data_IF_156522303314
#
_entry.id   IF_156522303314
#
_cell.length_a   1.000
_cell.length_b   1.000
_cell.length_c   1.000
_cell.angle_alpha   90.00
_cell.angle_beta   90.00
_cell.angle_gamma   90.00
#
_symmetry.space_group_name_H-M   'P 1'
#
loop_
_entity.id
_entity.type
_entity.pdbx_description
1 polymer ?
#
# COMPACT_ATOMS: atom_id res chain seq x y z
N UNK A 1 -14.31 6.23 7.16
CA UNK A 1 -13.28 6.77 8.39
C UNK A 1 -11.84 6.74 7.80
N UNK A 2 -10.83 7.78 7.81
CA UNK A 2 -9.41 7.06 7.48
C UNK A 2 -8.91 6.82 8.21
N UNK A 3 -8.59 5.82 8.52
CA UNK A 3 -8.27 5.13 9.14
C UNK A 3 -6.40 5.33 9.74
N UNK A 4 -5.39 6.14 10.27
CA UNK A 4 -4.42 6.56 10.15
C UNK A 4 -3.94 8.15 9.04
N UNK A 5 -4.36 9.53 9.63
CA UNK A 5 -3.39 10.24 9.17
C UNK A 5 -2.27 10.44 9.70
N UNK A 6 -1.48 9.10 9.47
CA UNK A 6 0.27 9.12 9.86
C UNK A 6 1.14 9.79 9.17
N UNK A 7 0.47 11.23 8.48
CA UNK A 7 1.28 11.74 7.49
C UNK A 7 2.30 13.04 7.96
N UNK A 8 1.64 13.68 8.93
CA UNK A 8 1.74 15.01 9.45
C UNK A 8 1.91 14.61 10.88
N UNK A 9 2.97 15.50 11.89
CA UNK A 9 2.84 15.49 13.31
C UNK A 9 1.69 16.23 13.81
N UNK A 10 0.97 16.43 14.73
CA UNK A 10 0.05 17.06 15.13
C UNK A 10 0.05 18.67 15.36
N UNK A 11 -0.83 19.11 14.83
CA UNK A 11 -1.12 20.28 14.74
C UNK A 11 -0.72 21.26 16.08
N UNK A 12 -1.38 20.75 17.34
CA UNK A 12 -1.28 21.42 18.39
C UNK A 12 -0.61 20.70 19.48
N UNK A 13 0.12 21.38 19.90
CA UNK A 13 1.19 20.77 20.60
C UNK A 13 0.55 20.03 22.25
N UNK A 14 -0.21 20.99 22.68
CA UNK A 14 -1.40 20.03 23.62
C UNK A 14 -2.42 20.76 23.85
N UNK A 15 -3.33 19.65 25.06
CA UNK A 15 -4.56 19.72 24.73
C UNK A 15 -5.30 21.32 25.22
N UNK A 16 -6.48 21.85 24.25
CA UNK A 16 -7.64 22.39 24.66
C UNK A 16 -8.92 21.92 25.05
N UNK A 17 -9.39 23.15 25.75
CA UNK A 17 -10.45 23.26 26.18
C UNK A 17 -11.12 23.38 27.78
N UNK A 18 -11.37 22.68 28.30
CA UNK A 18 -12.42 22.91 29.58
C UNK A 18 -10.97 23.40 30.99
N UNK A 19 -11.28 24.26 31.36
CA UNK A 19 -10.47 25.15 32.25
C UNK A 19 -10.47 23.59 33.73
N UNK A 20 -8.81 23.63 34.07
CA UNK A 20 -8.36 22.44 34.59
C UNK A 20 -8.23 21.22 34.17
N UNK A 21 -8.63 20.61 32.90
CA UNK A 21 -8.44 19.56 31.72
C UNK A 21 -7.65 19.62 30.80
N UNK A 22 -7.68 21.28 30.07
CA UNK A 22 -6.52 21.32 29.23
C UNK A 22 -5.61 22.34 29.66
N UNK A 23 -4.40 22.25 28.92
CA UNK A 23 -3.31 22.98 29.04
C UNK A 23 -3.63 24.72 28.59
N UNK A 24 -4.57 24.67 27.23
CA UNK A 24 -5.28 25.82 26.92
C UNK A 24 -3.45 26.68 26.10
N UNK A 25 -2.56 26.41 25.41
CA UNK A 25 -1.71 27.56 24.96
C UNK A 25 -2.46 28.47 24.07
N UNK A 26 -1.99 29.86 23.80
CA UNK A 26 -2.71 30.40 23.48
C UNK A 26 -2.98 30.18 21.27
N UNK A 27 -2.09 29.50 21.29
CA UNK A 27 -1.32 29.11 19.96
C UNK A 27 -2.70 27.80 19.42
N UNK A 28 -2.65 26.91 20.13
CA UNK A 28 -2.88 25.68 20.17
C UNK A 28 -4.37 26.06 20.10
N UNK A 29 -5.20 26.67 21.46
CA UNK A 29 -6.46 27.58 21.72
C UNK A 29 -6.78 28.07 20.08
N UNK A 30 -5.71 29.26 19.60
CA UNK A 30 -6.00 29.66 18.49
C UNK A 30 -6.69 28.86 17.14
N UNK A 31 -5.63 28.02 16.67
CA UNK A 31 -5.68 26.88 16.09
C UNK A 31 -7.28 26.17 15.78
N UNK A 32 -7.32 25.87 17.31
CA UNK A 32 -8.87 25.50 17.50
C UNK A 32 -9.71 25.84 17.12
N UNK A 33 -9.57 27.32 17.47
CA UNK A 33 -11.08 28.23 16.83
C UNK A 33 -10.74 28.81 15.68
N UNK A 34 -9.71 29.06 15.20
CA UNK A 34 -9.60 28.73 13.24
C UNK A 34 -10.27 27.46 12.82
N UNK A 35 -10.00 26.09 13.31
CA UNK A 35 -10.46 25.23 12.45
C UNK A 35 -12.48 25.63 12.92
N UNK A 36 -12.50 25.45 14.27
CA UNK A 36 -13.72 25.49 13.78
C UNK A 36 -14.46 26.20 13.26
N UNK A 37 -14.17 27.92 13.21
CA UNK A 37 -14.03 28.59 12.11
C UNK A 37 -14.46 28.09 10.60
N UNK A 38 -13.66 27.70 10.14
CA UNK A 38 -13.51 26.94 9.05
C UNK A 38 -15.08 26.22 8.86
N UNK A 39 -14.98 25.22 9.76
CA UNK A 39 -15.91 23.86 9.57
C UNK A 39 -17.40 24.23 10.08
N UNK A 40 -17.60 25.27 10.77
CA UNK A 40 -19.10 25.87 11.62
C UNK A 40 -19.11 27.09 11.15
N UNK A 41 -19.84 27.54 9.84
CA UNK A 41 -20.97 28.27 9.64
C UNK A 41 -22.40 28.09 9.82
N UNK A 42 -22.40 27.02 10.64
CA UNK A 42 -23.98 26.38 10.67
C UNK A 42 -24.48 25.73 11.64
N UNK A 43 -24.07 26.76 13.30
CA UNK A 43 -25.17 26.63 14.49
C UNK A 43 -24.77 27.60 15.01
N UNK A 44 -23.99 29.06 14.99
CA UNK A 44 -23.77 30.52 15.60
C UNK A 44 -23.09 31.28 15.18
N UNK A 45 -22.60 32.23 16.03
CA UNK A 45 -21.74 33.47 15.55
C UNK A 45 -19.92 32.78 15.88
N UNK A 46 -19.43 32.92 14.52
CA UNK A 46 -17.99 33.31 14.72
C UNK A 46 -17.20 32.61 16.12
N UNK A 47 -15.77 31.96 16.53
CA UNK A 47 -15.35 32.62 17.29
C UNK A 47 -14.23 33.24 17.24
N UNK A 48 -13.68 34.11 17.95
CA UNK A 48 -13.13 35.31 18.39
C UNK A 48 -11.38 34.59 18.30
N UNK A 49 -10.72 34.75 17.31
CA UNK A 49 -9.38 33.96 17.15
C UNK A 49 -8.02 34.66 17.76
N UNK A 50 -9.01 34.68 19.37
CA UNK A 50 -7.87 35.36 20.07
C UNK A 50 -6.78 34.59 21.01
N UNK A 51 -6.88 33.35 20.92
CA UNK A 51 -6.19 32.44 21.65
C UNK A 51 -6.32 32.01 23.06
N UNK A 52 -7.82 33.10 23.74
CA UNK A 52 -8.19 32.80 25.00
C UNK A 52 -9.27 31.19 24.30
N UNK A 53 -8.90 30.58 25.64
CA UNK A 53 -9.87 29.47 26.29
C UNK A 53 -11.07 29.79 26.69
N UNK A 54 -12.07 30.88 26.38
CA UNK A 54 -13.18 30.77 26.86
C UNK A 54 -14.53 29.94 27.39
N UNK A 55 -15.60 30.06 27.62
CA UNK A 55 -17.26 29.49 27.67
C UNK A 55 -17.66 29.50 26.13
N UNK A 56 -17.42 30.15 25.54
CA UNK A 56 -17.78 29.78 24.23
C UNK A 56 -17.02 28.95 23.46
N UNK A 57 -16.05 28.59 22.98
CA UNK A 57 -14.80 27.63 22.71
C UNK A 57 -15.31 26.51 23.07
N UNK A 58 -15.49 26.55 24.76
CA UNK A 58 -15.67 25.28 25.33
C UNK A 58 -17.24 24.47 25.05
N UNK A 59 -17.66 25.25 25.30
CA UNK A 59 -19.30 24.86 24.57
C UNK A 59 -19.24 24.26 23.16
N UNK A 60 -18.52 25.26 22.44
CA UNK A 60 -18.42 24.63 20.90
C UNK A 60 -18.14 23.49 20.60
N UNK A 61 -16.79 23.06 21.81
CA UNK A 61 -16.21 21.72 21.86
C UNK A 61 -17.19 20.67 22.07
N UNK A 62 -17.73 20.81 23.00
CA UNK A 62 -19.02 20.03 23.85
C UNK A 62 -20.15 19.50 22.78
N UNK A 63 -20.33 20.61 22.13
CA UNK A 63 -21.77 20.31 21.09
C UNK A 63 -20.89 19.66 20.23
N UNK A 64 -20.10 19.76 19.21
CA UNK A 64 -19.18 19.07 18.64
C UNK A 64 -19.12 17.38 18.74
N UNK A 65 -18.53 17.45 20.15
CA UNK A 65 -18.46 15.88 20.53
C UNK A 65 -19.75 15.40 20.75
N UNK A 66 -20.48 16.02 21.28
CA UNK A 66 -22.24 15.70 21.33
C UNK A 66 -22.92 15.07 19.98
N UNK A 67 -22.82 16.17 19.26
CA UNK A 67 -23.73 16.42 18.15
C UNK A 67 -23.04 15.58 16.66
N UNK A 68 -21.64 15.99 16.69
CA UNK A 68 -20.95 15.12 15.25
C UNK A 68 -20.64 14.07 15.52
N UNK A 69 -19.83 13.59 17.04
CA UNK A 69 -19.10 12.44 17.16
C UNK A 69 -19.79 11.72 18.26
N UNK A 70 -20.86 12.04 18.94
CA UNK A 70 -22.03 11.08 19.64
C UNK A 70 -21.43 10.83 20.94
N UNK A 71 -20.47 11.65 21.23
CA UNK A 71 -20.01 11.23 22.86
C UNK A 71 -21.26 11.65 23.85
N UNK A 72 -21.18 10.72 25.18
CA UNK A 72 -22.89 10.47 25.86
C UNK A 72 -22.33 11.23 26.73
N UNK A 73 -21.17 11.58 27.01
CA UNK A 73 -20.47 12.53 27.77
C UNK A 73 -19.64 13.51 27.28
N UNK A 74 -19.60 14.62 26.95
CA UNK A 74 -18.88 15.45 26.57
C UNK A 74 -17.73 15.95 27.69
N UNK A 75 -16.51 15.97 27.50
CA UNK A 75 -15.41 16.69 28.07
C UNK A 75 -15.06 17.79 27.97
N UNK A 76 -15.88 18.35 27.12
CA UNK A 76 -15.12 19.95 26.10
C UNK A 76 -13.90 20.00 25.82
N UNK A 77 -12.80 18.94 25.53
CA UNK A 77 -11.59 18.86 25.53
C UNK A 77 -11.17 18.75 24.28
N UNK A 78 -10.13 18.87 23.49
CA UNK A 78 -9.77 18.32 22.36
C UNK A 78 -7.88 18.21 22.38
N UNK A 79 -7.32 16.72 22.48
CA UNK A 79 -6.47 16.40 22.71
C UNK A 79 -5.50 16.05 21.30
N UNK A 80 -4.64 16.18 21.26
CA UNK A 80 -3.31 16.22 20.47
C UNK A 80 -3.64 15.32 19.67
N UNK A 81 -3.96 14.01 19.96
CA UNK A 81 -3.84 12.54 19.41
C UNK A 81 -5.39 12.14 19.51
N UNK A 82 -6.37 12.55 19.58
CA UNK A 82 -7.85 12.97 20.19
C UNK A 82 -8.63 12.19 19.36
N UNK A 83 -9.68 11.66 19.41
CA UNK A 83 -10.43 11.58 18.04
C UNK A 83 -11.36 12.96 18.22
N UNK A 84 -11.54 14.42 18.80
CA UNK A 84 -12.53 15.32 18.12
C UNK A 84 -11.27 15.73 17.45
N UNK A 85 -10.03 16.35 17.95
CA UNK A 85 -8.93 16.60 17.35
C UNK A 85 -9.14 16.20 15.53
N UNK A 86 -8.81 14.71 15.43
CA UNK A 86 -8.65 13.99 14.18
C UNK A 86 -10.11 14.36 12.97
N UNK A 87 -11.14 14.56 14.08
CA UNK A 87 -12.38 14.52 13.28
C UNK A 87 -12.58 16.35 12.82
N UNK A 88 -12.00 17.29 13.82
CA UNK A 88 -12.02 18.13 12.69
C UNK A 88 -11.15 18.69 12.40
N UNK A 89 -9.98 17.96 11.63
CA UNK A 89 -9.08 18.29 10.84
C UNK A 89 -9.52 17.54 9.44
N UNK A 90 -10.54 15.95 9.36
CA UNK A 90 -11.15 15.38 8.45
C UNK A 90 -12.48 16.14 8.27
N UNK A 91 -13.13 17.05 9.00
CA UNK A 91 -13.65 18.20 8.32
C UNK A 91 -13.13 19.49 7.59
N UNK A 92 -12.39 19.77 8.65
CA UNK A 92 -11.68 20.94 7.65
C UNK A 92 -10.59 20.87 6.77
N UNK A 93 -10.33 19.52 5.97
CA UNK A 93 -9.82 19.42 4.80
C UNK A 93 -10.94 19.40 3.78
N UNK A 94 -12.13 19.31 4.20
CA UNK A 94 -13.02 19.48 2.87
C UNK A 94 -13.74 20.90 2.39
N UNK A 95 -13.00 21.65 3.62
CA UNK A 95 -13.22 23.11 2.64
C UNK A 95 -12.25 23.95 2.47
N UNK A 96 -12.32 24.75 1.25
CA UNK A 96 -11.22 25.43 0.48
C UNK A 96 -10.56 26.69 1.16
N UNK A 97 -9.50 26.12 1.42
CA UNK A 97 -8.56 27.45 1.80
C UNK A 97 -7.55 28.10 1.06
N UNK A 98 -7.31 29.36 0.95
CA UNK A 98 -6.31 29.65 0.38
C UNK A 98 -4.88 29.66 0.33
N UNK A 99 -4.20 29.05 -0.39
CA UNK A 99 -2.53 28.67 -0.32
C UNK A 99 -1.90 29.83 -0.31
N UNK A 100 -1.10 28.99 0.66
CA UNK A 100 0.18 30.23 1.02
C UNK A 100 1.59 29.31 0.51
N UNK A 101 2.15 29.59 -0.64
CA UNK A 101 2.92 28.63 -1.44
C UNK A 101 4.36 29.19 -0.77
N UNK A 102 4.61 30.26 -0.19
CA UNK A 102 6.17 31.02 0.02
C UNK A 102 6.27 30.53 1.45
N UNK A 103 5.30 29.70 2.50
CA UNK A 103 5.65 29.68 3.71
C UNK A 103 6.76 28.49 4.00
N UNK A 104 7.61 28.60 4.38
CA UNK A 104 8.44 27.62 4.56
C UNK A 104 8.23 27.25 5.94
N UNK A 105 7.44 26.87 6.78
CA UNK A 105 7.68 26.60 7.74
C UNK A 105 8.70 25.76 8.76
N UNK A 106 9.39 25.90 9.63
CA UNK A 106 9.92 25.39 10.47
C UNK A 106 9.43 24.42 11.40
N UNK A 107 9.08 23.38 11.28
CA UNK A 107 8.50 22.57 11.81
C UNK A 107 6.81 23.03 12.50
N UNK A 108 6.06 22.30 12.69
CA UNK A 108 4.55 22.47 13.30
C UNK A 108 4.60 22.84 15.06
N UNK A 109 5.59 22.49 15.19
CA UNK A 109 5.46 22.74 16.64
C UNK A 109 6.54 24.38 16.98
N UNK A 110 7.11 24.88 16.04
CA UNK A 110 7.88 26.03 16.44
C UNK A 110 7.01 27.19 15.72
N UNK A 111 6.15 27.08 14.83
CA UNK A 111 5.54 28.39 14.33
C UNK A 111 4.65 29.40 15.03
N UNK A 112 4.70 28.81 16.83
CA UNK A 112 3.41 29.71 16.99
C UNK A 112 4.55 30.53 18.65
N UNK A 113 5.63 30.66 18.66
CA UNK A 113 6.69 31.56 19.06
C UNK A 113 6.23 33.19 18.79
N UNK A 114 5.30 33.80 19.67
CA UNK A 114 5.02 35.24 19.43
C UNK A 114 4.83 35.76 17.96
N UNK A 115 3.61 35.38 16.99
CA UNK A 115 3.27 35.69 16.13
C UNK A 115 1.50 35.83 15.91
N UNK A 116 1.11 36.98 15.34
CA UNK A 116 -0.38 37.21 15.49
C UNK A 116 -1.53 36.24 14.52
N UNK A 117 -2.76 36.65 14.80
CA UNK A 117 -3.60 35.62 14.31
C UNK A 117 -3.39 35.46 12.65
N UNK A 118 -2.97 36.28 11.93
CA UNK A 118 -2.72 35.73 10.55
C UNK A 118 -2.00 34.63 10.23
N UNK A 119 -0.61 34.68 11.27
CA UNK A 119 -0.16 33.33 11.37
C UNK A 119 -0.51 31.86 11.88
N UNK A 120 -1.05 32.06 12.69
CA UNK A 120 -1.74 30.76 12.80
C UNK A 120 -2.42 30.45 11.62
N UNK A 121 -3.43 31.49 11.04
CA UNK A 121 -4.74 30.98 9.91
C UNK A 121 -3.45 30.31 9.35
N UNK A 122 -2.61 31.30 8.35
CA UNK A 122 -1.69 31.22 7.33
C UNK A 122 -1.05 29.26 7.85
N UNK A 123 -0.68 28.66 9.04
CA UNK A 123 0.31 27.47 9.30
C UNK A 123 -0.87 26.42 9.33
N UNK A 124 -2.57 26.93 10.01
CA UNK A 124 -3.35 25.58 9.55
C UNK A 124 -3.60 25.56 7.92
N UNK A 125 -3.80 26.95 7.09
CA UNK A 125 -3.89 26.37 6.09
C UNK A 125 -2.74 25.51 5.17
N UNK A 126 -1.43 26.05 5.69
CA UNK A 126 -0.25 25.13 5.09
C UNK A 126 -0.78 23.63 5.64
N UNK A 127 -0.70 23.27 6.65
CA UNK A 127 -1.14 22.47 7.25
C UNK A 127 -2.05 21.75 6.17
N UNK A 128 -3.69 21.78 6.49
CA UNK A 128 -4.67 21.36 5.30
C UNK A 128 -4.14 21.04 4.12
N UNK A 129 -3.57 22.04 3.73
CA UNK A 129 -3.17 22.13 2.06
C UNK A 129 -2.01 20.90 1.62
N UNK A 130 -1.00 20.64 2.99
CA UNK A 130 -0.63 19.32 3.05
C UNK A 130 -1.00 18.04 2.96
N UNK A 131 -1.99 18.03 3.87
CA UNK A 131 -3.16 16.87 4.53
C UNK A 131 -3.70 16.16 3.34
N UNK A 132 -4.70 17.79 2.26
CA UNK A 132 -5.09 17.13 1.15
C UNK A 132 -4.07 16.45 0.02
N UNK A 133 -2.76 16.86 -0.46
CA UNK A 133 -2.06 16.79 -0.81
C UNK A 133 -1.64 15.24 -0.78
N UNK A 134 -1.05 14.81 0.85
CA UNK A 134 -1.06 13.71 1.06
C UNK A 134 -2.38 12.67 0.68
N UNK A 135 -3.65 12.60 0.99
CA UNK A 135 -5.04 12.29 0.78
C UNK A 135 -4.65 11.93 -1.10
N UNK A 136 -4.94 12.88 -2.00
CA UNK A 136 -4.85 13.28 -3.44
C UNK A 136 -3.43 11.94 -4.13
N UNK A 137 -2.42 12.14 -3.08
CA UNK A 137 -1.25 11.16 -3.43
C UNK A 137 -1.59 9.84 -3.23
N UNK A 138 -2.20 9.57 -1.99
CA UNK A 138 -2.64 8.05 -1.87
C UNK A 138 -3.74 7.77 -2.82
N UNK A 139 -4.78 8.58 -2.98
CA UNK A 139 -5.89 7.97 -3.89
C UNK A 139 -5.29 7.98 -5.37
N UNK A 140 -4.45 8.64 -5.55
CA UNK A 140 -3.69 8.64 -6.84
C UNK A 140 -2.67 7.26 -7.17
N UNK A 141 -2.27 6.78 -6.17
CA UNK A 141 -1.72 5.90 -6.10
C UNK A 141 -2.56 4.67 -5.66
N UNK A 142 -2.92 4.40 -5.02
CA UNK A 142 -4.46 3.77 -5.39
C UNK A 142 -4.79 3.11 -6.28
N UNK A 143 -5.06 4.90 -7.35
CA UNK A 143 -5.70 4.40 -8.42
C UNK A 143 -4.59 3.62 -9.77
N UNK A 144 -3.65 4.44 -9.79
CA UNK A 144 -2.59 3.63 -10.30
C UNK A 144 -2.21 2.11 -10.31
N UNK A 145 -2.25 1.63 -8.93
CA UNK A 145 -1.90 0.21 -9.15
C UNK A 145 -3.37 -0.44 -9.16
N UNK A 146 -4.33 -0.25 -8.70
CA UNK A 146 -5.43 -1.12 -8.58
C UNK A 146 -6.36 -0.87 -10.05
N UNK A 147 -5.83 0.10 -11.10
CA UNK A 147 -6.57 -0.04 -12.29
C UNK A 147 -6.12 -0.92 -13.01
N UNK A 148 -6.80 -2.04 -14.00
CA UNK A 148 -6.54 -2.84 -14.88
C UNK A 148 -6.66 -2.63 -16.14
N UNK A 149 -5.71 -2.93 -16.54
CA UNK A 149 -4.76 -2.77 -18.00
C UNK A 149 -4.74 -3.64 -18.65
N UNK A 150 -5.35 -4.62 -18.73
CA UNK A 150 -5.16 -6.09 -19.03
C UNK A 150 -6.01 -5.44 -20.36
N UNK A 151 -5.63 -6.21 -21.53
CA UNK A 151 -5.86 -6.05 -23.20
C UNK A 151 -6.94 -7.01 -23.57
N UNK A 152 -7.10 -8.23 -22.09
CA UNK A 152 -8.41 -8.99 -23.09
C UNK A 152 -8.02 -10.59 -22.82
N UNK A 153 -6.19 -10.47 -23.56
CA UNK A 153 -5.35 -11.96 -23.74
C UNK A 153 -5.01 -12.79 -22.48
N UNK A 154 -5.59 -13.32 -21.91
CA UNK A 154 -5.82 -13.71 -20.71
C UNK A 154 -5.46 -15.35 -20.54
N UNK A 155 -5.31 -15.73 -21.89
CA UNK A 155 -4.91 -17.20 -21.55
C UNK A 155 -3.57 -17.40 -22.59
N UNK A 156 -3.23 -18.78 -22.05
CA UNK A 156 -2.37 -18.98 -23.44
C UNK A 156 -2.29 -20.25 -24.41
N UNK A 157 -2.02 -20.27 -25.39
CA UNK A 157 -2.01 -21.17 -26.30
C UNK A 157 -0.79 -22.27 -26.13
N UNK A 158 -1.14 -23.27 -27.04
CA UNK A 158 -0.39 -24.30 -26.94
C UNK A 158 1.03 -23.96 -27.87
N UNK A 159 0.93 -22.80 -28.67
CA UNK A 159 2.04 -22.51 -29.61
C UNK A 159 2.28 -21.17 -28.74
N UNK A 160 2.18 -20.89 -27.67
CA UNK A 160 2.85 -19.64 -26.86
C UNK A 160 3.83 -20.21 -26.15
N UNK A 161 3.37 -21.32 -25.19
CA UNK A 161 4.29 -22.47 -24.51
C UNK A 161 5.55 -23.30 -25.47
N UNK A 162 4.84 -23.59 -27.01
CA UNK A 162 6.08 -23.83 -27.91
C UNK A 162 6.78 -22.94 -28.08
N UNK A 163 6.45 -21.43 -28.58
CA UNK A 163 7.56 -20.73 -28.92
C UNK A 163 8.50 -20.54 -27.56
N UNK A 164 7.61 -20.23 -26.30
CA UNK A 164 8.36 -20.42 -25.29
C UNK A 164 9.63 -20.88 -24.65
N UNK A 165 9.08 -22.40 -25.39
CA UNK A 165 10.14 -23.11 -24.62
C UNK A 165 11.27 -23.61 -26.24
N UNK A 166 11.23 -23.35 -27.34
CA UNK A 166 11.96 -22.75 -28.52
C UNK A 166 12.79 -21.34 -28.37
N UNK A 167 12.47 -20.15 -27.51
CA UNK A 167 13.06 -19.24 -26.95
C UNK A 167 13.93 -19.62 -25.50
N UNK A 168 14.02 -20.77 -24.73
CA UNK A 168 14.45 -21.67 -24.03
C UNK A 168 15.55 -22.07 -24.62
N UNK A 169 15.33 -22.60 -25.70
CA UNK A 169 16.67 -23.51 -26.69
C UNK A 169 16.83 -25.17 -26.59
N UNK A 170 17.21 -26.00 -27.05
CA UNK A 170 16.88 -27.04 -27.48
C UNK A 170 17.23 -27.73 -26.12
N UNK A 171 16.40 -28.87 -26.27
CA UNK A 171 16.06 -30.07 -25.24
C UNK A 171 15.11 -29.42 -24.09
N UNK A 172 14.42 -28.16 -24.02
CA UNK A 172 13.74 -28.05 -22.74
C UNK A 172 12.19 -28.49 -23.12
N UNK A 173 11.57 -29.64 -22.92
CA UNK A 173 10.25 -30.02 -22.96
C UNK A 173 9.46 -29.15 -22.78
N UNK A 174 8.25 -28.81 -24.00
CA UNK A 174 7.20 -27.69 -23.90
C UNK A 174 6.16 -28.50 -22.55
N UNK A 175 5.89 -29.34 -22.23
CA UNK A 175 5.47 -29.86 -21.08
C UNK A 175 5.62 -29.56 -20.20
N UNK A 176 7.31 -28.76 -19.22
CA UNK A 176 7.82 -28.28 -18.17
C UNK A 176 7.58 -27.10 -18.26
N UNK A 177 7.28 -26.32 -19.40
CA UNK A 177 6.68 -24.92 -18.69
C UNK A 177 4.99 -24.96 -18.56
N UNK A 178 4.12 -26.03 -19.39
CA UNK A 178 3.15 -25.70 -18.84
C UNK A 178 2.80 -26.60 -17.37
N UNK A 179 4.30 -27.31 -16.65
CA UNK A 179 3.70 -27.95 -15.50
C UNK A 179 3.92 -26.82 -14.87
N UNK A 180 4.96 -25.90 -14.87
CA UNK A 180 5.36 -24.80 -13.90
C UNK A 180 3.87 -23.56 -14.06
N UNK A 181 3.14 -23.74 -14.94
CA UNK A 181 1.55 -23.31 -14.79
C UNK A 181 0.94 -23.57 -14.52
N UNK A 182 0.51 -24.99 -14.52
CA UNK A 182 -0.25 -25.81 -13.89
C UNK A 182 0.04 -25.64 -12.28
N UNK A 183 1.18 -25.70 -11.73
CA UNK A 183 1.67 -25.41 -10.42
C UNK A 183 1.30 -24.71 -9.57
N UNK A 184 1.75 -23.45 -10.01
CA UNK A 184 1.58 -22.12 -9.84
C UNK A 184 0.14 -21.48 -10.11
N UNK A 185 -0.72 -21.76 -10.74
CA UNK A 185 -1.84 -21.20 -11.36
C UNK A 185 -3.01 -22.29 -11.29
N UNK A 186 -2.56 -23.48 -11.06
CA UNK A 186 -3.52 -24.66 -11.50
C UNK A 186 -3.83 -24.91 -13.28
N UNK A 187 -2.88 -24.38 -13.79
CA UNK A 187 -3.53 -24.11 -15.06
C UNK A 187 -4.43 -23.65 -15.43
N UNK A 188 -4.69 -22.36 -14.56
CA UNK A 188 -5.68 -21.56 -14.79
C UNK A 188 -5.38 -19.60 -15.65
N UNK A 189 -5.33 -19.16 -15.60
CA UNK A 189 -5.68 -17.53 -16.79
C UNK A 189 -4.29 -16.98 -15.13
N UNK A 190 -3.71 -16.16 -15.19
CA UNK A 190 -3.24 -15.49 -14.37
C UNK A 190 -3.39 -14.32 -13.82
N UNK A 191 -4.84 -14.02 -14.56
CA UNK A 191 -5.53 -13.01 -13.97
C UNK A 191 -7.11 -13.46 -13.22
N UNK A 192 -6.92 -12.62 -12.00
CA UNK A 192 -8.70 -12.99 -11.45
C UNK A 192 -9.59 -11.81 -12.39
N UNK A 193 -11.24 -12.20 -11.60
CA UNK A 193 -12.44 -11.57 -12.33
C UNK A 193 -12.38 -10.28 -12.31
N UNK A 194 -11.93 -9.07 -12.22
CA UNK A 194 -11.10 -7.88 -11.52
C UNK A 194 -10.22 -7.68 -12.90
N UNK A 195 -9.67 -8.51 -13.73
CA UNK A 195 -8.84 -7.99 -15.09
C UNK A 195 -7.44 -7.94 -14.49
N UNK A 196 -7.26 -7.64 -12.95
CA UNK A 196 -5.88 -7.60 -12.33
C UNK A 196 -5.10 -9.39 -12.10
N UNK A 197 -3.60 -9.11 -12.24
CA UNK A 197 -3.28 -10.14 -12.05
C UNK A 197 -2.93 -11.04 -10.64
N UNK A 198 -2.67 -12.11 -10.70
CA UNK A 198 -3.23 -12.79 -9.63
C UNK A 198 -1.69 -12.59 -9.05
N UNK A 199 -1.89 -12.17 -7.58
CA UNK A 199 -0.84 -11.56 -6.68
C UNK A 199 -0.60 -12.47 -5.16
N UNK A 200 0.47 -12.43 -4.66
CA UNK A 200 0.90 -12.70 -3.22
C UNK A 200 1.74 -11.92 -2.65
N UNK A 201 1.52 -11.01 -2.21
CA UNK A 201 2.63 -9.94 -0.97
C UNK A 201 2.85 -10.75 -0.14
N UNK A 202 4.36 -10.54 -0.27
CA UNK A 202 5.32 -11.14 1.11
C UNK A 202 5.74 -10.10 1.84
N UNK A 203 5.41 -9.63 2.75
CA UNK A 203 6.08 -8.56 3.86
C UNK A 203 7.65 -8.68 4.36
N UNK A 204 7.67 -10.07 4.61
CA UNK A 204 9.22 -9.94 4.83
C UNK A 204 10.43 -9.37 3.68
N UNK A 205 9.67 -9.71 2.59
CA UNK A 205 10.44 -9.14 1.26
C UNK A 205 10.17 -7.33 1.52
N UNK A 206 9.19 -7.08 1.33
CA UNK A 206 8.76 -5.25 1.15
C UNK A 206 9.79 -4.54 3.03
N UNK A 207 9.21 -5.12 3.90
CA UNK A 207 10.58 -5.89 5.06
C UNK A 207 12.25 -5.58 5.16
N UNK A 208 12.34 -6.27 3.86
CA UNK A 208 13.72 -6.19 3.18
C UNK A 208 14.14 -4.44 2.61
N UNK A 209 13.25 -4.75 1.93
CA UNK A 209 13.52 -3.55 0.58
C UNK A 209 13.42 -2.53 1.13
N UNK A 210 12.40 -2.12 2.42
CA UNK A 210 11.79 -0.37 3.47
C UNK A 210 13.25 -0.90 4.42
N UNK A 211 14.00 -1.29 4.34
CA UNK A 211 15.02 -1.57 5.47
C UNK A 211 14.68 -1.85 7.14
N UNK A 212 13.26 -2.46 6.96
CA UNK A 212 12.59 -2.73 7.91
C UNK A 212 11.97 -1.18 9.06
N UNK A 213 11.51 -0.04 7.98
CA UNK A 213 11.48 1.29 7.84
C UNK A 213 9.61 1.20 8.45
N UNK A 214 9.08 0.15 8.52
CA UNK A 214 7.65 0.15 8.90
C UNK A 214 7.47 -1.30 9.60
N UNK A 215 8.05 -1.66 10.74
CA UNK A 215 7.97 -2.72 11.20
C UNK A 215 6.73 -2.45 12.96
N UNK A 216 7.35 -0.98 13.24
CA UNK A 216 6.32 -0.59 14.31
C UNK A 216 4.92 -0.13 13.51
N UNK A 217 4.88 0.72 12.37
CA UNK A 217 4.13 0.95 12.12
C UNK A 217 3.21 0.79 11.79
N UNK A 218 3.68 -0.36 10.81
CA UNK A 218 2.65 -1.44 9.59
C UNK A 218 3.40 -2.46 10.44
N UNK A 219 3.08 -3.32 10.76
CA UNK A 219 3.38 -5.03 11.31
C UNK A 219 2.43 -5.85 10.14
N UNK A 220 1.62 -5.49 9.86
CA UNK A 220 0.82 -6.26 8.99
C UNK A 220 1.76 -6.41 7.03
N UNK A 221 2.37 -5.14 7.16
CA UNK A 221 3.07 -5.60 6.10
C UNK A 221 4.72 -5.50 5.98
N UNK A 222 5.34 -5.35 6.97
CA UNK A 222 6.64 -5.15 7.75
C UNK A 222 6.62 -6.27 8.49
N UNK A 223 7.72 -7.50 8.78
CA UNK A 223 6.76 -8.71 9.38
C UNK A 223 8.86 -9.64 8.95
N UNK A 224 9.42 -10.15 9.72
CA UNK A 224 10.10 -10.91 9.27
C UNK A 224 9.37 -12.59 9.51
N UNK A 225 10.25 -13.34 8.12
CA UNK A 225 10.15 -14.55 8.08
C UNK A 225 9.97 -15.45 9.02
N UNK A 226 8.87 -16.34 9.41
CA UNK A 226 9.20 -17.44 10.66
C UNK A 226 8.82 -18.45 9.91
N UNK A 227 7.66 -18.87 8.77
CA UNK A 227 7.57 -19.82 8.14
C UNK A 227 6.65 -19.67 7.02
N UNK A 228 6.53 -20.70 5.35
CA UNK A 228 6.06 -20.52 5.08
C UNK A 228 4.33 -20.24 5.12
N UNK A 229 3.59 -19.19 4.47
CA UNK A 229 2.35 -19.18 4.48
C UNK A 229 2.44 -18.45 6.17
N UNK A 230 2.79 -17.85 6.70
CA UNK A 230 2.55 -17.74 8.18
C UNK A 230 1.40 -16.25 8.36
N UNK A 231 0.98 -16.49 9.47
CA UNK A 231 -0.31 -15.64 9.97
C UNK A 231 -0.57 -14.27 9.00
N UNK A 232 0.58 -13.61 9.23
CA UNK A 232 0.43 -12.01 8.45
C UNK A 232 0.02 -12.33 7.19
N UNK A 233 1.21 -13.17 6.61
CA UNK A 233 1.01 -13.72 4.98
C UNK A 233 -0.63 -14.13 4.93
N UNK A 234 -1.20 -15.16 5.80
CA UNK A 234 -2.41 -15.83 5.39
C UNK A 234 -3.78 -14.29 5.77
N UNK A 235 -3.06 -13.83 6.63
CA UNK A 235 -4.35 -12.01 6.48
C UNK A 235 -4.18 -11.59 5.16
N UNK A 236 -3.01 -11.39 4.98
CA UNK A 236 -2.61 -10.06 3.30
C UNK A 236 -2.89 -10.76 2.33
N UNK A 237 -3.04 -12.32 2.01
CA UNK A 237 -3.24 -12.94 1.19
C UNK A 237 -4.16 -13.91 1.17
N UNK A 238 -5.33 -13.34 1.71
CA UNK A 238 -6.64 -14.41 1.92
C UNK A 238 -7.22 -14.94 0.60
N UNK A 239 -7.62 -13.72 0.20
CA UNK A 239 -7.88 -13.97 -1.20
C UNK A 239 -7.52 -12.43 -2.16
N UNK A 240 -8.00 -12.24 -3.41
CA UNK A 240 -7.11 -11.51 -4.16
C UNK A 240 -7.45 -9.80 -3.99
N UNK A 241 -9.09 -9.96 -3.35
CA UNK A 241 -9.37 -8.60 -2.93
C UNK A 241 -8.07 -7.67 -2.18
N UNK A 242 -8.04 -8.97 -1.03
CA UNK A 242 -7.25 -8.40 0.33
C UNK A 242 -5.67 -8.58 -0.21
N UNK A 243 -5.21 -9.41 -1.44
CA UNK A 243 -3.85 -8.99 -1.64
C UNK A 243 -3.58 -7.89 -2.26
N UNK A 244 -5.02 -7.13 -3.18
CA UNK A 244 -4.17 -6.06 -3.76
C UNK A 244 -4.68 -4.96 -3.20
N UNK A 245 -5.48 -4.91 -1.90
CA UNK A 245 -5.86 -4.05 -0.66
C UNK A 245 -4.43 -3.39 -0.44
N UNK A 246 -3.59 -4.56 0.03
CA UNK A 246 -2.18 -5.21 0.88
C UNK A 246 -1.45 -4.38 0.06
N UNK A 247 -0.83 -4.33 -1.38
CA UNK A 247 -0.76 -4.35 -2.08
C UNK A 247 -0.40 -2.61 -2.77
N UNK A 248 -1.94 -1.95 -2.66
CA UNK A 248 -2.46 -0.69 -2.68
C UNK A 248 -2.05 0.05 -1.50
N UNK A 249 -2.02 -0.42 -0.45
CA UNK A 249 -0.99 0.22 1.05
C UNK A 249 0.09 0.36 0.95
N UNK A 250 0.45 -0.98 0.66
CA UNK A 250 2.19 -1.14 0.46
C UNK A 250 2.50 0.12 -0.36
N UNK A 251 1.91 0.19 -1.08
CA UNK A 251 2.52 1.12 -2.89
C UNK A 251 2.08 2.56 -2.24
N UNK A 252 1.63 2.91 -0.83
CA UNK A 252 1.01 4.16 -0.66
C UNK A 252 2.41 4.85 0.13
N UNK A 253 3.05 4.08 0.92
CA UNK A 253 4.17 3.84 1.57
C UNK A 253 5.50 4.18 0.86
N UNK A 254 5.95 3.10 0.07
CA UNK A 254 7.33 2.05 -0.94
C UNK A 254 7.14 1.89 -1.66
N UNK A 255 6.63 2.51 -2.97
CA UNK A 255 5.89 2.27 -4.45
C UNK A 255 7.14 0.76 -4.78
N UNK A 256 8.63 1.21 -5.13
CA UNK A 256 9.25 -0.06 -5.25
C UNK A 256 9.42 -1.21 -4.55
N UNK A 257 9.32 -0.64 -3.38
CA UNK A 257 9.61 -1.99 -2.58
C UNK A 257 8.46 -2.93 -2.39
N UNK A 258 7.14 -2.16 -2.31
CA UNK A 258 5.82 -2.66 -2.90
C UNK A 258 5.81 -3.72 -3.69
N UNK A 259 5.92 -3.70 -5.11
CA UNK A 259 5.94 -3.63 -6.47
C UNK A 259 7.06 -5.37 -6.57
N UNK A 260 8.21 -5.00 -5.89
CA UNK A 260 8.86 -5.72 -5.89
C UNK A 260 8.87 -6.88 -4.93
N UNK A 261 8.09 -6.67 -3.73
CA UNK A 261 7.11 -7.35 -2.39
C UNK A 261 6.42 -8.35 -3.04
N UNK A 262 5.98 -8.86 -4.04
CA UNK A 262 4.62 -9.94 -4.83
C UNK A 262 5.45 -10.73 -5.77
N UNK A 263 4.72 -11.71 -5.73
CA UNK A 263 4.74 -12.76 -7.01
C UNK A 263 3.40 -12.39 -7.45
N UNK A 264 3.83 -12.25 -9.23
CA UNK A 264 2.65 -11.93 -10.23
C UNK A 264 2.38 -13.26 -11.34
N UNK A 265 1.02 -13.17 -11.65
CA UNK A 265 0.37 -13.58 -12.44
C UNK A 265 0.44 -15.06 -12.55
N UNK A 266 0.71 -15.68 -14.05
CA UNK A 266 0.55 -17.24 -13.74
C UNK A 266 1.50 -17.86 -13.54
N UNK A 267 2.76 -17.38 -13.79
CA UNK A 267 4.43 -17.99 -13.03
C UNK A 267 4.60 -17.99 -11.45
N UNK A 268 3.96 -16.87 -10.84
CA UNK A 268 3.62 -16.34 -9.67
C UNK A 268 5.77 -15.62 -9.91
N UNK A 269 6.14 -15.54 -10.52
CA UNK A 269 7.34 -14.44 -10.19
C UNK A 269 7.42 -13.30 -9.50
N UNK A 270 8.26 -13.51 -9.01
CA UNK A 270 8.23 -12.24 -7.57
C UNK A 270 8.82 -10.73 -8.36
N UNK A 271 8.80 -10.12 -7.94
CA UNK A 271 8.92 -8.56 -8.66
C UNK A 271 10.39 -8.29 -8.41
N UNK A 272 10.70 -8.51 -7.11
CA UNK A 272 12.15 -8.36 -7.02
C UNK A 272 12.89 -8.75 -7.92
N UNK A 273 12.81 -9.57 -8.72
CA UNK A 273 13.49 -10.94 -10.18
C UNK A 273 12.66 -9.70 -10.74
N UNK A 274 12.77 -8.54 -11.43
CA UNK A 274 12.40 -7.70 -12.93
C UNK A 274 13.78 -7.83 -13.58
N UNK A 275 14.84 -7.68 -13.27
CA UNK A 275 16.13 -7.40 -13.98
C UNK A 275 16.38 -9.06 -14.21
N UNK A 276 16.67 -10.50 -13.68
CA UNK A 276 16.42 -11.41 -13.81
C UNK A 276 15.60 -11.57 -15.28
N UNK A 277 14.53 -11.10 -15.28
CA UNK A 277 13.12 -11.34 -16.79
C UNK A 277 13.54 -10.17 -17.30
N UNK A 278 14.83 -9.73 -17.36
CA UNK A 278 14.84 -8.24 -18.79
C UNK A 278 14.51 -7.11 -18.27
N UNK A 279 13.72 -6.54 -17.52
CA UNK A 279 13.49 -5.51 -17.42
C UNK A 279 14.41 -4.61 -16.55
N UNK A 280 14.30 -3.19 -17.45
CA UNK A 280 15.09 -2.53 -16.77
C UNK A 280 14.50 -1.43 -15.03
N UNK A 281 13.54 -2.02 -14.42
CA UNK A 281 13.16 -1.48 -12.80
C UNK A 281 11.48 -2.31 -13.04
N UNK A 282 11.10 -2.29 -11.90
CA UNK A 282 10.04 -3.32 -11.70
C UNK A 282 8.63 -2.67 -11.87
N UNK A 283 8.64 -1.33 -12.31
CA UNK A 283 7.48 -1.01 -13.01
C UNK A 283 7.18 -1.26 -14.40
N UNK A 284 8.15 -1.48 -14.99
CA UNK A 284 7.89 -2.10 -16.23
C UNK A 284 8.03 -3.30 -16.15
N UNK A 285 8.35 -3.84 -15.01
CA UNK A 285 7.84 -5.36 -15.32
C UNK A 285 6.20 -5.39 -14.94
N UNK A 286 5.84 -4.78 -14.21
CA UNK A 286 4.49 -5.07 -13.14
C UNK A 286 3.50 -4.42 -14.34
N UNK A 287 3.98 -3.67 -15.14
CA UNK A 287 3.02 -3.11 -16.15
C UNK A 287 2.89 -4.43 -17.31
N UNK A 288 3.98 -5.16 -17.35
CA UNK A 288 3.86 -6.25 -18.38
C UNK A 288 3.42 -7.13 -17.87
N UNK A 289 3.67 -7.76 -16.39
CA UNK A 289 2.46 -8.42 -15.84
C UNK A 289 0.81 -8.13 -15.59
N UNK A 290 0.35 -7.05 -15.72
CA UNK A 290 -0.95 -6.13 -16.21
C UNK A 290 -1.51 -6.65 -17.32
N UNK A 291 -0.32 -6.65 -18.18
CA UNK A 291 -0.92 -6.48 -19.65
C UNK A 291 -2.08 -7.66 -20.32
N UNK A 292 -1.04 -8.87 -20.59
CA UNK A 292 -1.72 -10.06 -20.94
C UNK A 292 -0.81 -11.00 -19.91
N UNK A 293 -1.43 -12.72 -20.51
CA UNK A 293 -0.96 -13.92 -20.28
C UNK A 293 0.21 -13.63 -20.78
N UNK A 294 0.40 -13.49 -22.25
CA UNK A 294 2.04 -13.78 -23.24
C UNK A 294 2.90 -12.96 -22.28
N UNK A 295 2.88 -11.97 -21.57
CA UNK A 295 3.85 -11.16 -21.05
C UNK A 295 3.90 -11.58 -19.69
N UNK A 296 3.18 -12.33 -18.96
CA UNK A 296 3.56 -12.96 -18.21
C UNK A 296 4.25 -14.72 -18.28
N UNK A 297 4.52 -14.49 -19.35
CA UNK A 297 5.11 -15.97 -20.02
C UNK A 297 6.22 -15.38 -20.10
N UNK A 298 6.48 -14.31 -21.15
CA UNK A 298 7.69 -13.73 -21.44
C UNK A 298 8.97 -13.56 -20.19
N UNK A 299 8.39 -12.53 -18.99
CA UNK A 299 8.95 -12.86 -17.75
C UNK A 299 9.20 -13.72 -17.40
N UNK A 300 8.89 -15.10 -17.26
CA UNK A 300 8.89 -16.30 -16.90
C UNK A 300 10.26 -16.80 -17.53
N UNK A 301 10.31 -16.61 -18.92
CA UNK A 301 11.37 -17.28 -20.08
C UNK A 301 12.41 -16.33 -19.53
N UNK A 302 12.35 -15.25 -19.15
CA UNK A 302 13.57 -14.11 -19.41
C UNK A 302 14.29 -14.41 -18.13
N UNK A 303 13.29 -14.70 -16.99
CA UNK A 303 13.48 -15.45 -15.14
C UNK A 303 14.56 -16.84 -15.36
N UNK A 304 13.97 -17.66 -16.11
CA UNK A 304 14.75 -19.09 -16.71
C UNK A 304 15.92 -18.56 -17.95
N UNK A 305 15.76 -17.62 -18.62
CA UNK A 305 17.33 -17.79 -19.13
C UNK A 305 18.43 -17.16 -18.15
N UNK A 306 17.98 -16.37 -17.11
CA UNK A 306 19.26 -15.80 -16.15
C UNK A 306 19.57 -16.94 -15.17
N UNK A 307 18.84 -18.12 -15.08
CA UNK A 307 19.44 -18.77 -14.01
C UNK A 307 19.73 -20.08 -15.00
N UNK A 308 20.92 -20.82 -14.82
CA UNK A 308 21.46 -21.39 -15.65
C UNK A 308 21.17 -22.61 -14.39
N UNK A 309 21.16 -22.82 -13.76
CA UNK A 309 21.07 -23.77 -13.00
C UNK A 309 19.54 -24.64 -13.21
N UNK A 310 18.69 -23.61 -12.97
CA UNK A 310 17.21 -23.81 -13.47
C UNK A 310 17.34 -24.69 -14.81
N UNK A 311 18.01 -23.67 -15.52
CA UNK A 311 17.80 -24.31 -17.20
C UNK A 311 18.22 -25.80 -17.35
N UNK A 312 19.55 -26.39 -16.47
CA UNK A 312 20.32 -27.45 -16.31
C UNK A 312 19.11 -28.26 -15.62
N UNK A 313 18.43 -27.71 -14.85
CA UNK A 313 17.31 -28.81 -14.23
C UNK A 313 16.07 -28.77 -15.09
N UNK A 314 15.51 -27.61 -15.85
CA UNK A 314 14.19 -28.13 -16.71
C UNK A 314 15.05 -28.99 -17.76
N UNK A 315 16.11 -28.60 -18.47
CA UNK A 315 16.89 -29.92 -19.41
C UNK A 315 17.03 -31.36 -19.13
N UNK A 316 17.06 -31.37 -17.81
CA UNK A 316 17.44 -32.94 -17.25
C UNK A 316 16.22 -33.90 -16.69
N UNK A 317 14.76 -32.55 -16.76
CA UNK A 317 13.96 -32.92 -15.77
C UNK A 317 14.16 -33.31 -14.23
N UNK A 318 15.22 -32.67 -13.47
CA UNK A 318 15.65 -32.49 -12.37
C UNK A 318 14.39 -31.69 -11.75
N UNK A 319 13.37 -32.36 -11.03
CA UNK A 319 12.51 -31.77 -10.47
C UNK A 319 12.94 -31.07 -9.18
N UNK A 320 13.71 -32.03 -8.70
CA UNK A 320 14.43 -30.93 -6.90
C UNK A 320 15.56 -30.07 -7.47
N UNK A 321 15.87 -30.19 -8.44
CA UNK A 321 16.46 -29.01 -8.74
C UNK A 321 15.99 -28.01 -9.31
N UNK A 322 14.50 -28.03 -10.17
CA UNK A 322 13.71 -27.17 -10.33
C UNK A 322 12.85 -26.58 -9.13
N UNK A 323 12.42 -26.98 -8.49
CA UNK A 323 11.86 -26.34 -7.13
C UNK A 323 12.57 -25.85 -6.26
N UNK A 324 14.26 -26.02 -6.28
CA UNK A 324 15.13 -25.57 -5.44
C UNK A 324 15.62 -24.53 -5.96
N UNK A 325 15.48 -24.33 -7.14
CA UNK A 325 16.35 -22.94 -8.21
C UNK A 325 15.06 -22.07 -8.64
N UNK A 326 13.63 -22.29 -8.39
CA UNK A 326 12.82 -21.35 -8.42
C UNK A 326 11.99 -21.15 -7.55
N UNK A 327 11.82 -21.92 -6.00
CA UNK A 327 11.28 -21.60 -4.97
C UNK A 327 12.05 -21.57 -3.59
N UNK A 328 13.41 -21.88 -3.97
CA UNK A 328 14.29 -21.80 -2.89
C UNK A 328 14.72 -22.81 -1.89
N UNK A 329 15.09 -23.17 -0.63
CA UNK A 329 15.26 -24.25 0.05
C UNK A 329 14.25 -24.89 1.17
N UNK A 330 12.96 -24.07 1.15
CA UNK A 330 11.59 -24.26 1.73
C UNK A 330 10.57 -24.15 0.21
N UNK A 331 11.20 -25.24 -0.33
CA UNK A 331 10.58 -25.36 -1.84
C UNK A 331 8.95 -26.35 -1.52
N UNK A 332 9.07 -26.86 -0.18
CA UNK A 332 8.33 -28.49 0.67
C UNK A 332 7.64 -28.91 -0.73
N UNK A 333 6.71 -29.65 -1.19
CA UNK A 333 6.39 -30.51 -2.03
C UNK A 333 6.36 -29.98 -3.68
N UNK A 334 7.30 -29.22 -4.21
CA UNK A 334 7.17 -28.55 -5.44
C UNK A 334 7.64 -29.15 -6.35
N UNK A 335 8.72 -30.01 -6.52
CA UNK A 335 9.21 -30.65 -7.02
C UNK A 335 8.55 -31.88 -7.40
N UNK A 336 7.26 -32.99 -6.37
CA UNK A 336 6.73 -33.70 -6.55
C UNK A 336 5.53 -33.63 -7.54
N UNK A 337 5.36 -32.03 -7.33
CA UNK A 337 3.92 -30.90 -7.78
C UNK A 337 4.21 -31.06 -9.28
N UNK A 338 5.40 -30.83 -9.67
CA UNK A 338 6.10 -30.37 -10.83
C UNK A 338 5.88 -31.51 -11.87
N UNK A 339 6.70 -32.73 -11.16
CA UNK A 339 7.31 -33.95 -11.70
C UNK A 339 5.53 -34.19 -11.75
N UNK A 340 4.77 -34.56 -11.07
CA UNK A 340 3.19 -34.79 -11.00
C UNK A 340 2.59 -34.38 -12.60
N UNK A 341 2.26 -33.19 -12.33
CA UNK A 341 1.77 -32.38 -13.30
C UNK A 341 2.71 -32.36 -15.01
N UNK A 342 3.75 -32.39 -14.94
CA UNK A 342 4.80 -33.23 -16.18
C UNK A 342 4.35 -34.33 -16.90
N UNK A 343 3.99 -35.16 -15.80
CA UNK A 343 3.75 -36.52 -16.32
C UNK A 343 2.03 -36.91 -16.78
N UNK A 344 1.71 -36.18 -16.02
CA UNK A 344 0.53 -36.02 -16.40
C UNK A 344 -0.14 -35.16 -17.85
N UNK A 345 0.84 -34.19 -18.45
CA UNK A 345 0.77 -33.66 -19.54
C UNK A 345 1.80 -34.67 -20.77
N UNK A 346 2.43 -35.41 -20.59
CA UNK A 346 3.25 -36.66 -21.38
C UNK A 346 2.07 -37.52 -21.47
N UNK A 347 1.33 -38.20 -20.76
CA UNK A 347 0.43 -38.88 -20.79
C UNK A 347 -1.23 -39.28 -21.15
N UNK A 348 -1.02 -37.50 -22.19
CA UNK A 348 -2.33 -37.11 -22.57
C UNK A 348 -1.85 -36.83 -24.05
N UNK A 349 -0.75 -37.64 -24.65
CA UNK A 349 -0.71 -37.65 -26.17
C UNK A 349 -1.32 -38.44 -26.93
#
# INVERSE_FOLDING_TARGET
MMKNLQGLPSLISASVGSPGKARNLPADVQCIQYLFNLIIPKMGTPLQENGKCDGQLVQCISQYQFRHLKYAHPDGVVDPTGRTFNSLIEEAIKVPVKPHPTLRLPTFLNAFGNNGSDMVQATVNHYLDRMRAIIEAERRNRQMVLQATCDGNMTLSDSDFQNAATQLGNGIPVNILKAFATVESGGRSGFGPAKLPVIAFEGHIFRKYTKSKYDQTHPLLSYPYVKKAGPQWQVNNKDQTKAWETMATAFGLDQEAALMSASWGMFQVMGFNFAACGYKNVFEFVTDMKLNAGTQLKAFVGFCLKNSALMKAMKNKDYVGMAFNYNGKDYGDYDSRIKKAYEKLEGKK
#
